data_IF_734685374397
#
_entry.id   IF_734685374397
#
_cell.length_a   1.000
_cell.length_b   1.000
_cell.length_c   1.000
_cell.angle_alpha   90.00
_cell.angle_beta   90.00
_cell.angle_gamma   90.00
#
_symmetry.space_group_name_H-M   'P 1'
#
loop_
_entity.id
_entity.type
_entity.pdbx_description
1 polymer ?
#
# COMPACT_ATOMS: atom_id res chain seq x y z
N UNK A 1 4.36 -12.20 8.00
CA UNK A 1 4.58 -11.84 9.14
C UNK A 1 3.39 -10.57 9.02
N UNK A 2 2.65 -10.04 10.32
CA UNK A 2 1.73 -9.30 10.25
C UNK A 2 2.00 -8.21 11.49
N UNK A 3 2.92 -6.85 10.73
CA UNK A 3 3.00 -5.64 11.65
C UNK A 3 2.26 -4.71 12.12
N UNK A 4 1.50 -4.85 13.04
CA UNK A 4 0.62 -3.74 13.61
C UNK A 4 0.76 -2.22 14.62
N UNK A 5 0.66 -1.16 14.07
CA UNK A 5 0.78 -0.13 14.98
C UNK A 5 -0.88 0.10 15.60
N UNK A 6 -1.11 0.43 17.12
CA UNK A 6 -2.20 1.00 17.41
C UNK A 6 -1.86 2.73 17.85
N UNK A 7 -2.57 3.70 17.61
CA UNK A 7 -2.75 4.85 18.03
C UNK A 7 -3.31 4.93 19.39
N UNK A 8 -3.27 5.28 20.46
CA UNK A 8 -3.44 5.28 22.04
C UNK A 8 -4.24 6.75 21.85
N UNK A 9 -5.53 7.02 22.77
CA UNK A 9 -5.39 8.14 23.04
C UNK A 9 -5.86 7.83 24.61
N UNK A 10 -4.54 9.01 25.22
CA UNK A 10 -4.73 9.11 26.90
C UNK A 10 -6.03 9.81 27.67
N UNK A 11 -7.32 9.39 28.21
CA UNK A 11 -7.99 10.22 28.89
C UNK A 11 -8.18 10.21 30.46
N UNK A 12 -7.71 10.73 30.67
CA UNK A 12 -7.01 10.83 32.19
C UNK A 12 -5.85 10.11 32.72
N UNK A 13 -5.74 9.92 34.05
CA UNK A 13 -4.32 9.17 34.68
C UNK A 13 -4.40 7.49 34.24
N UNK A 14 -5.56 6.97 33.82
CA UNK A 14 -5.98 5.23 34.06
C UNK A 14 -6.39 4.70 32.82
N UNK A 15 -7.01 5.46 31.75
CA UNK A 15 -8.17 5.14 30.71
C UNK A 15 -7.28 5.09 29.27
N UNK A 16 -6.59 4.45 28.63
CA UNK A 16 -6.56 4.25 27.37
C UNK A 16 -7.15 3.65 26.60
N UNK A 17 -7.24 4.59 25.09
CA UNK A 17 -8.60 4.14 23.97
C UNK A 17 -7.67 4.10 22.95
N UNK A 18 -8.09 3.06 21.77
CA UNK A 18 -7.09 2.72 20.35
C UNK A 18 -8.33 3.40 19.49
N UNK A 19 -7.70 4.68 19.26
CA UNK A 19 -8.29 5.53 18.08
C UNK A 19 -7.57 5.40 16.81
N UNK A 20 -6.59 4.46 16.76
CA UNK A 20 -5.85 4.66 15.26
C UNK A 20 -5.34 3.03 14.84
N UNK A 21 -5.46 2.42 13.77
CA UNK A 21 -4.41 1.05 13.41
C UNK A 21 -3.98 1.28 12.26
N UNK A 22 -2.33 1.27 12.27
CA UNK A 22 -2.29 1.07 10.62
C UNK A 22 -1.79 -0.23 10.77
N UNK A 23 -1.98 -1.42 9.77
CA UNK A 23 -1.87 -2.83 9.44
C UNK A 23 -0.54 -3.29 8.40
N UNK A 24 0.24 -3.55 8.86
CA UNK A 24 1.69 -4.21 7.57
C UNK A 24 1.30 -5.53 7.24
N UNK A 25 1.62 -5.53 5.89
CA UNK A 25 1.35 -6.98 5.31
C UNK A 25 2.46 -7.24 4.16
N UNK A 26 2.78 -8.57 3.66
CA UNK A 26 3.27 -8.72 2.48
C UNK A 26 3.20 -8.16 1.59
N UNK A 27 4.09 -7.68 0.54
CA UNK A 27 4.21 -6.74 -0.11
C UNK A 27 3.70 -7.45 -1.36
N UNK A 28 2.38 -7.42 -2.50
CA UNK A 28 1.47 -8.08 -3.54
C UNK A 28 3.25 -7.85 -4.85
N UNK A 29 3.14 -8.95 -5.40
CA UNK A 29 4.46 -9.44 -6.05
C UNK A 29 4.00 -8.38 -7.34
N UNK A 30 2.65 -8.34 -8.22
CA UNK A 30 2.72 -7.50 -9.09
C UNK A 30 2.31 -5.85 -9.24
N UNK A 31 2.98 -5.07 -8.45
CA UNK A 31 2.59 -3.53 -8.69
C UNK A 31 4.39 -2.83 -9.51
N UNK A 32 3.22 -2.09 -10.38
CA UNK A 32 3.84 -1.32 -11.81
C UNK A 32 4.33 -0.15 -10.98
N UNK A 33 3.74 0.61 -9.99
CA UNK A 33 4.71 1.51 -9.15
C UNK A 33 5.95 1.40 -8.75
N UNK A 34 5.85 0.22 -7.97
CA UNK A 34 7.28 -0.59 -7.18
C UNK A 34 8.57 -0.58 -8.26
N UNK A 35 8.32 -1.59 -9.43
CA UNK A 35 8.96 -1.55 -10.50
C UNK A 35 9.68 -0.49 -11.38
N UNK A 36 8.53 0.59 -11.58
CA UNK A 36 8.74 1.83 -11.63
C UNK A 36 9.87 2.88 -10.80
N UNK A 37 9.27 2.97 -9.66
CA UNK A 37 10.33 3.59 -8.32
C UNK A 37 11.98 2.75 -8.60
N UNK A 38 11.69 1.42 -8.48
CA UNK A 38 13.61 0.37 -8.13
C UNK A 38 13.80 0.19 -10.06
N UNK A 39 13.60 0.91 -11.14
CA UNK A 39 14.05 0.73 -12.38
C UNK A 39 13.54 -0.82 -12.04
N UNK A 40 12.60 -1.81 -11.96
CA UNK A 40 12.87 -3.22 -11.80
C UNK A 40 12.37 -3.88 -13.32
N UNK A 41 13.25 -5.03 -13.77
CA UNK A 41 12.90 -5.25 -15.00
C UNK A 41 12.89 -7.08 -14.67
N UNK A 42 12.04 -7.60 -15.98
CA UNK A 42 12.56 -8.91 -16.05
C UNK A 42 11.30 -9.75 -14.77
N UNK A 43 12.30 -10.81 -14.86
CA UNK A 43 10.43 -12.01 -13.80
C UNK A 43 10.80 -11.94 -12.11
N UNK A 44 10.31 -12.27 -11.56
CA UNK A 44 10.40 -12.37 -10.41
C UNK A 44 11.10 -13.86 -9.90
N UNK A 45 12.36 -14.41 -9.23
CA UNK A 45 13.14 -15.36 -9.24
C UNK A 45 12.47 -15.71 -7.69
N UNK A 46 12.83 -17.22 -7.42
CA UNK A 46 12.95 -16.85 -5.53
C UNK A 46 13.42 -16.09 -4.58
N UNK A 47 14.54 -16.14 -5.12
CA UNK A 47 15.58 -15.02 -4.63
C UNK A 47 15.06 -13.74 -4.73
N UNK A 48 14.78 -13.54 -5.65
CA UNK A 48 14.28 -12.19 -5.75
C UNK A 48 12.89 -11.57 -4.95
N UNK A 49 12.15 -12.77 -4.77
CA UNK A 49 10.82 -12.16 -4.36
C UNK A 49 11.68 -12.40 -2.29
N UNK A 50 12.37 -13.15 -2.25
CA UNK A 50 12.42 -13.46 -0.61
C UNK A 50 13.86 -11.80 -0.65
N UNK A 51 14.38 -11.39 -1.13
CA UNK A 51 14.78 -10.14 -0.78
C UNK A 51 13.35 -9.45 -1.14
N UNK A 52 12.92 -8.99 -1.86
CA UNK A 52 11.57 -8.29 -1.69
C UNK A 52 10.71 -8.20 -0.31
N UNK A 53 10.54 -9.30 0.31
CA UNK A 53 10.13 -9.13 1.47
C UNK A 53 10.56 -9.41 2.73
N UNK A 54 11.79 -9.35 2.52
CA UNK A 54 12.94 -9.08 3.65
C UNK A 54 13.03 -7.28 3.26
N UNK A 55 12.99 -6.73 2.48
CA UNK A 55 12.78 -5.39 2.57
C UNK A 55 11.72 -4.10 2.33
N UNK A 56 10.73 -5.06 1.97
CA UNK A 56 9.59 -3.90 2.04
C UNK A 56 8.33 -4.56 2.46
N UNK A 57 7.95 -4.31 2.51
CA UNK A 57 6.16 -4.10 3.92
C UNK A 57 5.05 -3.27 3.00
N UNK A 58 4.26 -3.80 2.77
CA UNK A 58 2.70 -3.19 2.38
C UNK A 58 2.16 -2.22 3.78
N UNK A 59 2.23 -1.03 3.68
CA UNK A 59 0.37 -0.44 4.89
C UNK A 59 -0.48 -0.64 4.06
N UNK A 60 -1.02 -1.76 4.50
CA UNK A 60 -2.68 -2.38 3.83
C UNK A 60 -3.96 -1.81 4.53
N UNK A 61 -3.78 -0.74 5.47
CA UNK A 61 -5.02 -0.31 5.62
C UNK A 61 -4.19 0.42 7.46
N UNK A 62 -4.78 1.76 7.00
CA UNK A 62 -5.11 3.22 7.69
C UNK A 62 -6.06 3.54 8.57
N UNK A 63 -6.41 3.14 9.78
CA UNK A 63 -8.12 3.57 10.28
C UNK A 63 -7.98 4.90 10.95
N UNK A 64 -8.06 5.80 11.55
CA UNK A 64 -8.51 6.67 12.70
C UNK A 64 -10.13 6.62 13.04
N UNK A 65 -10.64 6.25 14.34
CA UNK A 65 -12.01 6.63 14.73
C UNK A 65 -12.36 8.15 14.52
N UNK A 66 -13.53 7.80 13.80
CA UNK A 66 -13.76 9.58 13.41
C UNK A 66 -13.93 10.29 13.75
N UNK A 67 -14.15 10.61 15.32
CA UNK A 67 -14.07 11.88 16.35
C UNK A 67 -12.18 12.55 15.68
N UNK A 68 -11.46 11.76 15.61
CA UNK A 68 -10.34 12.14 15.27
C UNK A 68 -9.73 12.61 13.49
N UNK A 69 -10.55 12.23 12.61
CA UNK A 69 -10.42 12.54 11.60
C UNK A 69 -10.45 14.39 11.53
N UNK A 70 -9.91 14.75 10.56
CA UNK A 70 -9.84 16.25 10.17
C UNK A 70 -8.78 17.35 11.02
N UNK A 71 -8.47 16.75 12.43
CA UNK A 71 -7.73 17.47 13.29
C UNK A 71 -6.19 17.43 12.88
N UNK A 72 -5.56 16.66 11.50
CA UNK A 72 -4.36 16.72 11.23
C UNK A 72 -3.71 15.58 12.15
N UNK A 73 -3.68 14.45 12.68
CA UNK A 73 -2.87 14.00 13.64
C UNK A 73 -2.63 12.57 12.49
N UNK A 74 -3.36 12.11 11.66
CA UNK A 74 -3.08 10.99 10.75
C UNK A 74 -2.08 10.71 10.13
N UNK A 75 -1.36 12.10 9.53
CA UNK A 75 0.03 12.12 8.79
C UNK A 75 0.88 11.78 9.74
N UNK A 76 0.79 12.21 11.13
CA UNK A 76 2.20 12.14 12.35
C UNK A 76 1.84 11.05 12.10
N UNK A 77 0.93 10.13 12.88
CA UNK A 77 0.34 8.78 12.98
C UNK A 77 1.02 7.43 12.37
N UNK A 78 0.53 7.76 10.63
CA UNK A 78 1.55 7.03 10.04
C UNK A 78 2.76 6.82 9.82
N UNK A 79 3.09 8.22 9.60
CA UNK A 79 4.97 8.68 9.30
C UNK A 79 5.25 7.72 10.59
N UNK A 80 5.43 7.88 12.04
CA UNK A 80 5.65 7.33 13.28
C UNK A 80 5.50 5.48 13.42
N UNK A 81 4.20 5.06 12.76
CA UNK A 81 3.95 3.55 12.21
C UNK A 81 4.97 2.94 11.36
N UNK A 82 5.70 3.75 10.41
CA UNK A 82 6.18 3.38 8.89
C UNK A 82 7.68 3.50 10.11
N UNK A 83 7.73 4.51 10.81
CA UNK A 83 9.55 4.51 10.85
C UNK A 83 9.64 3.80 12.14
N UNK A 84 8.28 3.13 12.90
CA UNK A 84 8.55 2.26 13.96
C UNK A 84 8.48 0.47 13.09
N UNK A 85 8.17 0.55 12.03
CA UNK A 85 8.56 -0.64 11.41
C UNK A 85 9.57 -1.60 10.51
N UNK A 86 10.12 -2.47 11.03
CA UNK A 86 11.04 -3.21 11.04
C UNK A 86 11.59 -3.63 9.28
N UNK A 87 10.98 -2.50 8.22
CA UNK A 87 11.58 -3.36 7.36
C UNK A 87 12.11 -1.43 6.11
N UNK A 88 12.87 -1.46 5.77
CA UNK A 88 13.49 -0.40 5.24
C UNK A 88 12.91 0.48 3.91
N UNK A 89 11.94 -0.53 3.21
CA UNK A 89 10.73 0.54 2.71
C UNK A 89 9.37 -0.01 3.17
N UNK A 90 8.90 0.95 3.01
CA UNK A 90 7.07 0.74 3.03
C UNK A 90 6.36 1.33 2.11
N UNK A 91 5.56 0.31 1.17
CA UNK A 91 4.92 0.82 -0.04
C UNK A 91 3.44 1.00 0.55
N UNK A 92 2.33 1.95 -0.01
CA UNK A 92 1.08 1.32 -0.18
C UNK A 92 0.41 2.46 -1.01
N UNK A 93 -0.72 1.61 -1.77
CA UNK A 93 -1.65 1.71 -2.69
C UNK A 93 -2.94 1.90 -2.18
N UNK A 94 -3.64 3.42 -2.67
CA UNK A 94 -5.11 3.96 -2.68
C UNK A 94 -5.49 4.93 -3.18
N UNK A 95 -7.05 4.93 -3.68
CA UNK A 95 -7.49 5.87 -4.06
C UNK A 95 -7.70 7.13 -3.37
N UNK A 96 -7.78 6.74 -2.40
CA UNK A 96 -7.84 8.12 -1.10
C UNK A 96 -6.43 9.25 -1.55
N UNK A 97 -5.53 8.88 -1.81
CA UNK A 97 -3.85 9.36 -1.98
C UNK A 97 -4.59 10.12 -3.42
N UNK A 98 -5.20 10.24 -4.33
CA UNK A 98 -5.94 11.22 -5.23
C UNK A 98 -6.23 12.39 -4.43
N UNK A 99 -7.18 12.49 -3.41
CA UNK A 99 -8.37 13.50 -3.05
C UNK A 99 -7.36 13.87 -1.41
N UNK A 100 -6.35 13.01 -1.38
CA UNK A 100 -6.37 13.87 0.38
C UNK A 100 -4.49 13.39 0.29
N UNK A 101 -3.44 14.67 0.55
CA UNK A 101 -2.35 14.17 0.70
C UNK A 101 -1.69 13.82 1.96
N UNK A 102 -2.37 12.74 2.74
CA UNK A 102 -1.93 12.21 4.24
C UNK A 102 -0.41 11.80 4.26
N UNK A 103 -0.75 10.96 2.53
CA UNK A 103 0.67 9.81 2.70
C UNK A 103 1.82 11.07 2.23
N UNK A 104 1.65 12.02 1.51
CA UNK A 104 2.96 12.96 0.94
C UNK A 104 3.28 13.91 2.46
N UNK A 105 2.64 14.28 3.12
CA UNK A 105 3.05 15.19 4.93
C UNK A 105 2.73 13.94 5.46
N UNK A 106 2.67 13.00 5.67
CA UNK A 106 3.76 11.41 6.55
C UNK A 106 5.08 10.96 5.63
N UNK A 107 5.72 12.24 4.65
CA UNK A 107 7.08 11.45 4.53
C UNK A 107 6.83 10.38 3.15
N UNK A 108 6.00 9.85 2.38
CA UNK A 108 5.47 9.11 1.14
C UNK A 108 6.33 9.96 -0.07
N UNK A 109 6.74 9.64 -0.84
CA UNK A 109 6.73 9.63 -2.19
C UNK A 109 6.00 9.75 -3.37
N UNK A 110 5.00 9.90 -3.53
CA UNK A 110 4.04 9.48 -4.65
C UNK A 110 4.94 8.74 -6.27
N UNK A 111 5.03 8.29 -6.49
CA UNK A 111 6.03 7.48 -7.90
C UNK A 111 4.78 7.86 -8.91
N UNK A 112 5.13 8.85 -9.77
CA UNK A 112 3.97 8.27 -10.92
C UNK A 112 3.87 7.34 -11.73
N UNK A 113 2.69 6.83 -11.27
CA UNK A 113 1.85 5.85 -12.30
C UNK A 113 1.37 6.16 -13.62
N UNK A 114 1.39 5.61 -15.10
CA UNK A 114 0.55 6.37 -16.01
C UNK A 114 -0.52 5.71 -15.48
N UNK A 115 -1.53 6.36 -15.49
CA UNK A 115 -3.09 6.30 -15.91
C UNK A 115 -2.98 4.96 -16.97
N UNK A 116 -3.56 3.83 -16.45
CA UNK A 116 -4.12 3.25 -17.43
C UNK A 116 -4.68 3.87 -18.50
N UNK A 117 -4.47 3.55 -19.50
CA UNK A 117 -5.04 4.41 -20.98
C UNK A 117 -6.32 3.38 -20.80
N UNK A 118 -7.42 4.31 -21.31
CA UNK A 118 -8.78 3.66 -21.04
C UNK A 118 -8.88 2.86 -22.05
N UNK A 119 -8.09 1.20 -21.33
CA UNK A 119 -8.66 -0.21 -21.84
C UNK A 119 -10.66 -0.37 -22.58
N UNK A 120 -10.79 -0.97 -24.16
CA UNK A 120 -11.67 -1.05 -23.80
C UNK A 120 -12.08 -2.54 -23.06
N UNK A 121 -13.14 -2.75 -23.06
CA UNK A 121 -13.75 -4.24 -22.47
C UNK A 121 -13.33 -5.18 -22.49
N UNK A 122 -12.58 -5.69 -23.95
CA UNK A 122 -11.73 -6.49 -24.14
C UNK A 122 -10.19 -6.05 -23.29
N UNK A 123 -9.33 -5.76 -23.64
CA UNK A 123 -8.11 -5.16 -22.96
C UNK A 123 -8.44 -5.61 -21.70
N UNK A 124 -10.03 -5.12 -21.01
CA UNK A 124 -9.80 -4.90 -19.28
C UNK A 124 -10.10 -6.40 -18.85
N UNK A 125 -10.75 -7.71 -19.70
CA UNK A 125 -10.95 -9.04 -19.32
C UNK A 125 -9.90 -9.50 -20.15
N UNK A 126 -8.86 -8.94 -20.98
CA UNK A 126 -7.23 -9.84 -20.78
C UNK A 126 -7.16 -10.33 -19.39
N UNK A 127 -7.00 -8.80 -18.27
CA UNK A 127 -6.51 -9.61 -17.03
C UNK A 127 -7.63 -9.84 -16.30
N UNK A 128 -8.93 -9.59 -16.44
CA UNK A 128 -10.10 -9.90 -15.15
C UNK A 128 -11.12 -11.32 -15.58
N UNK A 129 -10.84 -11.34 -17.09
CA UNK A 129 -11.65 -12.56 -17.64
C UNK A 129 -11.66 -13.81 -16.75
N UNK A 130 -12.32 -14.78 -16.55
CA UNK A 130 -12.08 -15.90 -16.57
C UNK A 130 -12.39 -16.71 -17.74
N UNK A 131 -11.90 -17.90 -17.75
CA UNK A 131 -11.39 -18.83 -18.93
C UNK A 131 -13.25 -20.11 -18.24
N UNK A 132 -13.19 -20.74 -19.04
CA UNK A 132 -14.11 -21.92 -19.22
C UNK A 132 -13.28 -22.92 -19.95
N UNK A 133 -12.83 -23.80 -19.26
CA UNK A 133 -12.06 -24.80 -18.78
C UNK A 133 -10.45 -24.22 -19.41
N UNK A 134 -9.90 -25.11 -19.00
CA UNK A 134 -8.15 -24.30 -19.24
C UNK A 134 -7.43 -23.91 -20.50
N UNK A 135 -8.11 -24.48 -21.56
CA UNK A 135 -7.74 -24.10 -23.47
C UNK A 135 -9.11 -23.59 -23.54
N UNK A 136 -8.86 -21.81 -23.45
CA UNK A 136 -10.08 -21.52 -24.04
C UNK A 136 -9.98 -19.51 -23.78
N UNK A 137 -10.54 -18.93 -24.56
CA UNK A 137 -10.43 -17.67 -24.84
C UNK A 137 -11.06 -17.21 -23.79
N UNK A 138 -10.29 -15.88 -22.59
CA UNK A 138 -10.96 -15.23 -21.46
C UNK A 138 -12.24 -15.07 -21.44
N UNK A 139 -13.44 -15.38 -21.07
CA UNK A 139 -14.92 -14.57 -21.29
C UNK A 139 -14.56 -13.08 -20.78
N UNK A 140 -15.36 -12.19 -21.64
CA UNK A 140 -15.48 -10.80 -21.44
C UNK A 140 -16.04 -10.88 -19.77
N UNK A 141 -15.37 -9.62 -19.27
CA UNK A 141 -16.31 -9.21 -17.75
C UNK A 141 -17.62 -8.57 -17.81
N UNK A 142 -17.89 -8.61 -17.31
CA UNK A 142 -19.46 -8.10 -17.18
C UNK A 142 -19.55 -6.10 -17.68
N UNK A 143 -20.34 -6.05 -18.14
CA UNK A 143 -20.52 -4.24 -18.78
C UNK A 143 -20.31 -3.32 -17.34
N UNK A 144 -20.87 -4.18 -16.22
CA UNK A 144 -21.09 -3.35 -14.93
C UNK A 144 -19.07 -3.51 -14.33
N UNK A 145 -18.70 -4.76 -14.40
CA UNK A 145 -17.71 -4.99 -13.90
C UNK A 145 -16.44 -4.07 -14.46
N UNK A 146 -16.88 -3.78 -16.07
CA UNK A 146 -15.63 -2.91 -16.97
C UNK A 146 -16.45 -1.50 -16.69
N UNK A 147 -17.37 -0.79 -16.25
CA UNK A 147 -18.19 0.27 -15.62
C UNK A 147 -17.31 0.86 -14.24
N UNK A 148 -17.25 -0.36 -13.11
CA UNK A 148 -16.41 0.10 -12.36
C UNK A 148 -15.03 0.23 -12.11
N UNK A 149 -14.36 -0.30 -13.01
CA UNK A 149 -12.81 -0.45 -12.90
C UNK A 149 -12.46 0.81 -13.64
N UNK A 150 -13.02 1.43 -14.23
CA UNK A 150 -12.34 3.08 -14.97
C UNK A 150 -12.40 3.86 -13.76
N UNK A 151 -13.28 3.63 -12.46
CA UNK A 151 -12.87 4.55 -10.84
C UNK A 151 -11.64 3.55 -10.53
N UNK A 152 -10.87 2.53 -10.79
CA UNK A 152 -10.19 2.42 -10.24
C UNK A 152 -8.28 2.73 -10.79
N UNK A 153 -8.29 3.97 -9.97
CA UNK A 153 -6.66 4.34 -10.03
C UNK A 153 -6.11 4.67 -9.09
N UNK A 154 -5.55 3.79 -8.10
CA UNK A 154 -4.99 3.52 -6.91
C UNK A 154 -3.62 4.54 -7.30
N UNK A 155 -3.51 5.70 -5.77
CA UNK A 155 -2.14 6.06 -6.15
C UNK A 155 -1.44 5.45 -5.68
N UNK A 156 -0.32 5.12 -5.98
CA UNK A 156 1.33 4.53 -5.17
C UNK A 156 2.15 5.41 -4.65
N UNK A 157 2.58 5.30 -3.32
CA UNK A 157 3.29 5.82 -2.52
C UNK A 157 4.42 4.77 -2.26
N UNK A 158 5.60 5.44 -1.76
CA UNK A 158 6.87 4.79 -1.11
C UNK A 158 7.39 5.81 -0.16
N UNK A 159 8.01 4.72 1.31
CA UNK A 159 8.74 5.96 2.01
C UNK A 159 10.05 5.19 2.49
N UNK A 160 10.83 5.73 2.44
CA UNK A 160 12.23 5.27 2.91
C UNK A 160 11.92 5.35 4.23
N UNK A 161 12.56 4.17 4.98
CA UNK A 161 12.80 3.77 6.22
C UNK A 161 13.96 3.41 6.54
N UNK A 162 15.01 3.31 5.57
CA UNK A 162 15.83 2.46 5.79
C UNK A 162 17.04 3.19 6.79
N UNK A 163 16.83 4.35 7.49
CA UNK A 163 17.31 5.19 8.76
C UNK A 163 16.87 4.63 9.93
N UNK A 164 15.70 4.13 10.21
CA UNK A 164 15.53 3.93 11.52
C UNK A 164 15.54 2.11 11.80
N UNK A 165 15.89 1.08 10.47
CA UNK A 165 16.32 -0.53 10.49
C UNK A 165 17.20 -0.20 11.59
N UNK A 166 18.72 0.58 10.68
CA UNK A 166 19.89 0.62 11.13
C UNK A 166 19.66 0.58 12.79
N UNK A 167 19.30 1.57 13.24
CA UNK A 167 19.29 2.08 14.86
C UNK A 167 18.82 1.24 15.65
N UNK A 168 18.11 0.60 15.76
CA UNK A 168 17.52 -0.72 16.38
C UNK A 168 18.35 -2.21 16.23
N UNK A 169 19.17 -2.04 15.64
CA UNK A 169 20.11 -3.17 15.49
C UNK A 169 21.57 -2.92 16.54
N UNK A 170 21.66 -2.47 17.02
CA UNK A 170 22.93 -1.64 17.91
C UNK A 170 22.33 -1.62 19.60
N UNK A 171 20.78 -2.08 19.92
CA UNK A 171 20.74 -2.19 21.12
C UNK A 171 20.10 -3.59 22.11
N UNK A 172 21.04 -4.43 21.52
CA UNK A 172 20.90 -5.83 22.27
C UNK A 172 22.25 -6.01 23.14
#
# INVERSE_FOLDING_TARGET
MRHVTVLWDRVGDEDERAVGICVFTTAPVSLAGRRKFFGLQGKWTKLGLKALNEQVVLLSRVVLHPTYRGVGIGAEFIRRSCESCGWGWVETLTELGRRNPVFERAGFVRVPTEAKGRRDRAGHSAIYGTRRGGYGKKRLVSEETFEKSRFSNPAYYIFDNRGNVGSRRGGR
#
